data_IF_363134364506
#
_entry.id   IF_363134364506
#
_cell.length_a   1.000
_cell.length_b   1.000
_cell.length_c   1.000
_cell.angle_alpha   90.00
_cell.angle_beta   90.00
_cell.angle_gamma   90.00
#
_symmetry.space_group_name_H-M   'P 1'
#
loop_
_entity.id
_entity.type
_entity.pdbx_description
1 polymer ?
#
# COMPACT_ATOMS: atom_id res chain seq x y z
N UNK A 1 25.78 -16.14 5.22
CA UNK A 1 24.96 -15.18 5.70
C UNK A 1 25.56 -13.82 4.76
N UNK A 2 26.42 -13.31 3.95
CA UNK A 2 25.93 -12.17 3.67
C UNK A 2 25.11 -12.14 2.37
N UNK A 3 25.15 -13.39 1.64
CA UNK A 3 24.00 -13.76 0.42
C UNK A 3 23.11 -13.13 0.88
N UNK A 4 22.42 -13.87 1.74
CA UNK A 4 20.80 -13.07 2.78
C UNK A 4 20.77 -11.82 2.52
N UNK A 5 21.76 -11.49 3.36
CA UNK A 5 21.67 -9.81 3.50
C UNK A 5 21.30 -9.11 2.13
N UNK A 6 22.27 -9.55 1.13
CA UNK A 6 22.08 -9.00 0.11
C UNK A 6 20.69 -9.26 -0.72
N UNK A 7 20.73 -10.23 -0.80
CA UNK A 7 18.72 -10.81 -1.19
C UNK A 7 17.59 -9.82 -0.35
N UNK A 8 17.88 -10.20 0.88
CA UNK A 8 16.84 -8.79 1.28
C UNK A 8 16.37 -7.28 1.17
N UNK A 9 18.34 -6.72 1.27
CA UNK A 9 18.04 -5.63 0.93
C UNK A 9 17.43 -5.29 -0.75
N UNK A 10 17.99 -6.02 -1.64
CA UNK A 10 17.65 -6.30 -3.28
C UNK A 10 16.06 -6.04 -3.34
N UNK A 11 15.65 -7.01 -2.55
CA UNK A 11 13.87 -7.35 -2.83
C UNK A 11 13.08 -5.79 -1.71
N UNK A 12 13.93 -5.38 -0.76
CA UNK A 12 13.60 -4.22 -0.04
C UNK A 12 13.79 -2.58 -0.93
N UNK A 13 14.77 -2.75 -1.89
CA UNK A 13 14.96 -2.02 -2.42
C UNK A 13 14.03 -1.82 -3.91
N UNK A 14 13.59 -3.07 -4.15
CA UNK A 14 12.55 -3.05 -5.54
C UNK A 14 11.21 -2.81 -4.74
N UNK A 15 10.79 -3.52 -3.64
CA UNK A 15 9.63 -2.97 -3.01
C UNK A 15 9.18 -1.22 -2.40
N UNK A 16 10.48 -0.71 -2.39
CA UNK A 16 10.50 0.54 -2.14
C UNK A 16 10.37 1.31 -3.29
N UNK A 17 11.09 1.09 -4.47
CA UNK A 17 11.01 1.79 -5.11
C UNK A 17 9.50 1.65 -6.38
N UNK A 18 8.85 0.40 -6.52
CA UNK A 18 7.54 0.17 -6.54
C UNK A 18 6.40 1.02 -6.11
N UNK A 19 6.76 0.90 -5.03
CA UNK A 19 5.70 1.75 -4.08
C UNK A 19 5.33 3.41 -3.76
N UNK A 20 6.59 3.70 -3.80
CA UNK A 20 7.24 4.90 -3.13
C UNK A 20 7.84 5.84 -4.52
N UNK A 21 8.09 5.33 -5.47
CA UNK A 21 9.32 6.07 -6.49
C UNK A 21 8.57 6.19 -7.81
N UNK A 22 7.49 5.27 -8.15
CA UNK A 22 6.37 5.33 -9.32
C UNK A 22 5.66 6.15 -9.47
N UNK A 23 5.34 6.70 -8.06
CA UNK A 23 4.09 7.48 -7.79
C UNK A 23 4.57 9.18 -8.01
N UNK A 24 5.99 9.19 -7.85
CA UNK A 24 6.44 10.32 -7.23
C UNK A 24 7.72 10.95 -7.80
N UNK A 25 8.50 9.96 -8.61
CA UNK A 25 9.61 10.37 -9.10
C UNK A 25 10.75 10.31 -7.92
N UNK A 26 10.44 10.72 -6.91
CA UNK A 26 11.70 10.82 -5.39
C UNK A 26 12.15 9.91 -5.07
N UNK A 27 13.42 9.62 -5.12
CA UNK A 27 14.55 9.01 -5.03
C UNK A 27 15.00 8.95 -3.68
N UNK A 28 14.75 10.06 -2.97
CA UNK A 28 15.01 10.42 -1.51
C UNK A 28 14.70 8.98 -1.10
N UNK A 29 13.71 8.15 -0.68
CA UNK A 29 13.45 7.13 -0.14
C UNK A 29 14.44 6.17 -0.51
N UNK A 30 14.80 6.09 -1.51
CA UNK A 30 15.65 4.49 -1.95
C UNK A 30 17.07 4.94 -1.67
N UNK A 31 17.80 6.53 -1.22
CA UNK A 31 18.48 6.91 -1.21
C UNK A 31 18.86 6.86 0.54
N UNK A 32 17.75 6.81 1.39
CA UNK A 32 17.59 7.20 2.60
C UNK A 32 17.43 5.02 3.07
N UNK A 33 16.98 4.66 2.52
CA UNK A 33 17.65 2.87 2.76
C UNK A 33 18.62 2.62 2.46
N UNK A 34 19.21 3.47 1.44
CA UNK A 34 20.68 2.84 1.13
C UNK A 34 21.78 3.63 2.46
N UNK A 35 21.39 4.83 3.01
CA UNK A 35 22.25 5.16 4.36
C UNK A 35 21.72 4.64 5.40
N UNK A 36 20.37 4.18 5.82
CA UNK A 36 20.56 3.24 7.27
C UNK A 36 20.93 2.09 6.59
N UNK A 37 20.99 1.19 5.51
CA UNK A 37 21.37 0.09 5.25
C UNK A 37 23.08 -0.21 5.57
N UNK A 38 23.86 1.30 4.66
CA UNK A 38 25.10 1.66 5.15
C UNK A 38 25.78 1.25 6.30
N UNK A 39 24.91 1.79 7.49
CA UNK A 39 24.89 2.73 8.81
C UNK A 39 24.66 1.25 9.77
N UNK A 40 23.80 0.20 9.47
CA UNK A 40 23.24 -0.71 9.96
C UNK A 40 24.27 -1.84 10.11
N UNK A 41 25.74 -1.83 8.62
CA UNK A 41 26.55 -2.80 8.51
C UNK A 41 27.63 -2.53 8.73
N UNK A 42 28.12 -1.32 9.56
CA UNK A 42 28.81 -1.29 10.53
C UNK A 42 28.97 -1.83 11.97
N UNK A 43 28.15 -2.02 12.49
CA UNK A 43 27.33 -3.13 13.69
C UNK A 43 28.32 -4.35 14.00
N UNK A 44 28.16 -4.18 15.31
CA UNK A 44 28.68 -5.48 15.89
C UNK A 44 28.24 -7.33 15.19
N UNK A 45 28.57 -8.15 15.66
CA UNK A 45 27.76 -9.13 15.34
C UNK A 45 26.20 -9.52 15.51
N UNK A 46 26.05 -9.15 16.61
CA UNK A 46 25.13 -9.86 17.76
C UNK A 46 23.91 -8.02 17.25
N UNK A 47 23.96 -7.39 17.03
CA UNK A 47 23.12 -6.02 16.45
C UNK A 47 22.87 -6.45 14.87
N UNK A 48 23.89 -7.18 14.20
CA UNK A 48 23.69 -7.15 12.57
C UNK A 48 22.13 -8.61 12.63
N UNK A 49 22.24 -9.64 13.59
CA UNK A 49 21.48 -10.32 13.47
C UNK A 49 19.87 -9.51 13.61
N UNK A 50 20.18 -8.69 14.80
CA UNK A 50 18.57 -7.80 14.64
C UNK A 50 18.52 -7.27 13.53
N UNK A 51 19.50 -6.21 13.17
CA UNK A 51 19.14 -5.30 12.02
C UNK A 51 18.69 -6.44 10.88
N UNK A 52 19.58 -7.21 10.78
CA UNK A 52 18.49 -8.53 9.80
C UNK A 52 16.89 -8.63 9.74
N UNK A 53 16.67 -9.12 11.20
CA UNK A 53 15.41 -9.35 11.37
C UNK A 53 13.84 -8.28 11.29
N UNK A 54 14.62 -7.01 11.52
CA UNK A 54 14.15 -5.83 11.20
C UNK A 54 13.90 -5.97 10.13
N UNK A 55 14.87 -5.64 9.41
CA UNK A 55 14.72 -5.51 7.57
C UNK A 55 13.92 -6.25 6.97
N UNK A 56 13.35 -8.33 7.56
CA UNK A 56 12.83 -8.80 7.12
C UNK A 56 11.54 -8.77 7.60
N UNK A 57 10.94 -8.14 8.65
CA UNK A 57 9.88 -7.74 9.01
C UNK A 57 8.98 -5.90 8.63
N UNK A 58 9.96 -5.56 7.61
CA UNK A 58 10.10 -4.34 7.12
C UNK A 58 8.71 -4.88 5.79
N UNK A 59 9.87 -5.86 4.99
CA UNK A 59 9.97 -6.29 3.94
C UNK A 59 8.77 -7.50 4.18
N UNK A 60 8.30 -8.13 4.91
CA UNK A 60 6.88 -8.37 4.98
C UNK A 60 6.00 -7.20 4.97
N UNK A 61 6.07 -6.65 5.73
CA UNK A 61 5.13 -4.90 5.90
C UNK A 61 4.66 -4.47 4.77
N UNK A 62 5.72 -3.89 3.84
CA UNK A 62 5.86 -3.43 2.83
C UNK A 62 5.24 -4.33 1.61
N UNK A 63 5.40 -5.62 1.58
CA UNK A 63 5.07 -6.45 0.68
C UNK A 63 3.29 -6.44 0.59
N UNK A 64 2.86 -7.24 2.35
CA UNK A 64 1.59 -7.67 2.88
C UNK A 64 0.84 -6.24 2.49
N UNK A 65 1.29 -4.49 2.68
CA UNK A 65 0.80 -3.39 3.03
C UNK A 65 0.03 -3.89 0.95
N UNK A 66 1.10 -3.85 0.03
CA UNK A 66 0.91 -3.80 -1.13
C UNK A 66 -0.56 -4.80 -1.72
N UNK A 67 -0.37 -5.79 -1.88
CA UNK A 67 -1.40 -6.94 -1.46
C UNK A 67 -2.44 -6.51 -1.40
N UNK A 68 -2.44 -5.90 -0.08
CA UNK A 68 -3.66 -5.38 0.86
C UNK A 68 -4.78 -4.15 -0.34
N UNK A 69 -3.23 -3.08 -0.30
CA UNK A 69 -3.83 -2.15 -1.38
C UNK A 69 -4.49 -2.78 -3.03
N UNK A 70 -3.79 -4.30 -3.40
CA UNK A 70 -4.62 -4.46 -4.83
C UNK A 70 -5.88 -4.64 -4.11
N UNK A 71 -5.75 -6.16 -3.26
CA UNK A 71 -7.21 -6.69 -2.72
C UNK A 71 -8.33 -5.98 -2.62
N UNK A 72 -7.94 -4.90 -1.83
CA UNK A 72 -8.89 -3.69 -1.72
C UNK A 72 -9.35 -2.96 -3.13
N UNK A 73 -8.57 -2.59 -4.11
CA UNK A 73 -8.68 -2.25 -5.28
C UNK A 73 -9.60 -3.15 -5.75
N UNK A 74 -9.02 -4.38 -5.99
CA UNK A 74 -10.22 -5.55 -6.78
C UNK A 74 -11.32 -6.31 -5.90
N UNK A 75 -11.82 -6.28 -4.95
CA UNK A 75 -12.64 -6.86 -4.40
C UNK A 75 -13.76 -6.11 -3.60
N UNK A 76 -13.40 -4.12 -3.81
CA UNK A 76 -13.96 -3.20 -3.14
C UNK A 76 -13.75 -1.87 -4.01
N UNK A 77 -14.22 -2.38 -5.96
CA UNK A 77 -14.23 -1.54 -6.57
C UNK A 77 -14.88 0.29 -5.92
N UNK A 78 -14.77 1.14 -5.78
CA UNK A 78 -15.56 2.71 -5.50
C UNK A 78 -17.03 2.37 -5.96
N UNK A 79 -17.75 1.65 -4.88
CA UNK A 79 -19.40 1.83 -5.61
C UNK A 79 -19.53 2.98 -5.78
N UNK A 80 -20.51 3.50 -6.47
CA UNK A 80 -21.03 5.27 -6.79
C UNK A 80 -22.06 5.11 -5.69
N UNK A 81 -22.00 6.40 -5.11
CA UNK A 81 -22.66 6.46 -3.79
C UNK A 81 -24.22 6.66 -4.44
N UNK A 82 -24.86 6.57 -5.40
CA UNK A 82 -26.22 6.26 -5.93
C UNK A 82 -26.50 4.57 -5.50
N UNK A 83 -25.37 4.09 -6.13
CA UNK A 83 -25.60 2.25 -6.24
C UNK A 83 -25.12 1.93 -4.87
N UNK A 84 -24.58 2.40 -3.54
CA UNK A 84 -24.57 2.28 -2.25
C UNK A 84 -25.79 2.28 -1.61
N UNK A 85 -26.61 3.68 -1.82
CA UNK A 85 -27.62 3.58 -1.41
C UNK A 85 -28.80 2.91 -1.53
N UNK A 86 -28.98 2.33 -3.40
CA UNK A 86 -29.78 1.43 -3.66
C UNK A 86 -29.02 0.16 -2.97
N UNK A 87 -28.28 -0.12 -2.90
CA UNK A 87 -27.88 -1.65 -2.46
C UNK A 87 -28.26 -1.65 -0.68
N UNK A 88 -28.33 -0.76 -0.27
CA UNK A 88 -28.46 -0.40 1.10
C UNK A 88 -29.81 -0.80 1.29
N UNK A 89 -30.49 0.01 0.45
CA UNK A 89 -32.20 0.17 0.70
C UNK A 89 -32.93 -1.51 0.08
N UNK A 90 -32.46 -2.04 -1.01
CA UNK A 90 -32.66 -3.47 -1.11
C UNK A 90 -32.19 -4.65 0.06
N UNK A 91 -31.51 -4.22 1.21
CA UNK A 91 -31.16 -5.00 1.92
C UNK A 91 -32.15 -4.94 3.08
N UNK A 92 -32.80 -3.63 3.37
CA UNK A 92 -34.11 -3.76 4.46
C UNK A 92 -35.33 -3.93 3.52
N UNK A 93 -35.44 -4.39 2.56
CA UNK A 93 -36.70 -4.56 1.31
C UNK A 93 -37.34 -3.35 0.86
N UNK A 94 -36.38 -1.97 0.58
CA UNK A 94 -37.01 -1.24 0.61
C UNK A 94 -36.02 -0.78 -0.89
N UNK A 95 -37.12 0.16 -1.52
CA UNK A 95 -35.95 0.86 -2.92
C UNK A 95 -35.68 2.31 -2.65
N UNK A 96 -34.47 2.63 -3.47
CA UNK A 96 -33.87 3.72 -3.47
C UNK A 96 -35.71 5.05 -4.00
N UNK A 97 -35.15 5.96 -3.43
CA UNK A 97 -36.15 7.26 -4.52
C UNK A 97 -35.30 7.59 -5.25
N UNK A 98 -37.04 7.71 -6.50
CA UNK A 98 -36.71 7.74 -7.98
C UNK A 98 -36.07 9.31 -7.70
N UNK A 99 -34.88 10.24 -8.00
CA UNK A 99 -34.53 11.32 -7.89
C UNK A 99 -35.57 11.81 -9.18
N UNK A 100 -36.46 12.67 -8.88
CA UNK A 100 -37.81 13.36 -9.31
C UNK A 100 -36.80 14.50 -10.22
N UNK A 101 -36.33 14.88 -11.29
CA UNK A 101 -36.16 15.84 -12.08
C UNK A 101 -37.34 16.51 -12.58
N UNK A 102 -37.18 17.66 -11.02
CA UNK A 102 -38.09 18.83 -11.26
C UNK A 102 -38.75 19.12 -12.61
N UNK A 103 -39.75 19.23 -13.46
CA UNK A 103 -39.65 19.87 -15.14
C UNK A 103 -39.90 21.28 -14.62
N UNK A 104 -39.99 22.13 -13.82
CA UNK A 104 -40.98 23.03 -13.08
C UNK A 104 -39.95 24.17 -13.15
N UNK A 105 -38.53 23.96 -13.21
CA UNK A 105 -37.18 24.54 -13.19
C UNK A 105 -36.38 25.39 -14.17
N UNK A 106 -37.31 26.69 -14.97
CA UNK A 106 -36.51 27.31 -15.77
C UNK A 106 -35.00 27.53 -15.46
N UNK A 107 -33.98 26.94 -16.39
CA UNK A 107 -32.46 27.70 -17.22
C UNK A 107 -32.25 28.78 -16.51
#
# INVERSE_FOLDING_TARGET
MKEQQLRVYRHLLREVNRQFNNASNNRAWATQLRLEWIAASCDSPTTADKNMRAATNVLSYLTNNRKHKELLATFNPKMCESDRIEKTARRVGLEAPKSYSNPDMPS
#
